data_IF_600927596225
#
_entry.id   IF_600927596225
#
_cell.length_a   1.000
_cell.length_b   1.000
_cell.length_c   1.000
_cell.angle_alpha   90.00
_cell.angle_beta   90.00
_cell.angle_gamma   90.00
#
_symmetry.space_group_name_H-M   'P 1'
#
loop_
_entity.id
_entity.type
_entity.pdbx_description
1 polymer ?
#
# COMPACT_ATOMS: atom_id res chain seq x y z
N UNK A 1 1.09 -18.16 7.51
CA UNK A 1 1.90 -17.92 7.05
C UNK A 1 2.03 -17.07 6.00
N UNK A 2 2.86 -18.39 4.95
CA UNK A 2 2.93 -17.74 3.50
C UNK A 2 1.70 -17.00 3.22
N UNK A 3 0.67 -18.23 3.06
CA UNK A 3 -1.05 -17.19 2.47
C UNK A 3 -0.96 -15.98 3.20
N UNK A 4 -0.89 -15.91 4.63
CA UNK A 4 -0.64 -14.52 4.81
C UNK A 4 0.12 -13.27 4.30
N UNK A 5 1.48 -13.56 4.02
CA UNK A 5 2.28 -13.14 3.38
C UNK A 5 1.56 -12.49 2.32
N UNK A 6 1.58 -13.66 1.30
CA UNK A 6 0.82 -13.50 -0.08
C UNK A 6 -0.20 -12.90 -0.11
N UNK A 7 -1.32 -12.32 1.10
CA UNK A 7 -2.47 -11.44 1.03
C UNK A 7 -2.19 -10.23 0.96
N UNK A 8 -0.74 -9.68 1.65
CA UNK A 8 -0.29 -8.68 1.59
C UNK A 8 0.67 -8.20 0.56
N UNK A 9 1.21 -8.88 0.15
CA UNK A 9 1.71 -8.82 -1.47
C UNK A 9 1.11 -8.48 -2.60
N UNK A 10 -0.15 -9.05 -2.52
CA UNK A 10 -1.16 -8.81 -2.97
C UNK A 10 -1.91 -7.49 -3.25
N UNK A 11 -2.15 -6.65 -1.46
CA UNK A 11 -2.28 -5.49 -1.33
C UNK A 11 -1.68 -4.35 -2.08
N UNK A 12 -0.06 -4.62 -1.73
CA UNK A 12 1.07 -3.94 -2.22
C UNK A 12 1.41 -3.93 -3.70
N UNK A 13 0.90 -5.26 -4.55
CA UNK A 13 0.95 -4.50 -5.83
C UNK A 13 -0.44 -4.22 -6.43
N UNK A 14 -1.36 -4.35 -5.27
CA UNK A 14 -3.27 -3.47 -6.16
C UNK A 14 -2.57 -1.89 -5.48
N UNK A 15 -1.98 -2.02 -4.71
CA UNK A 15 -1.69 -0.65 -4.46
C UNK A 15 -0.89 0.44 -5.31
N UNK A 16 0.21 -0.46 -5.39
CA UNK A 16 1.28 0.11 -6.44
C UNK A 16 0.95 0.40 -7.83
N UNK A 17 -0.06 -0.59 -8.20
CA UNK A 17 -0.71 -0.17 -10.00
C UNK A 17 -2.13 0.47 -9.98
N UNK A 18 -2.51 1.34 -8.47
CA UNK A 18 -3.19 2.33 -8.20
C UNK A 18 -2.87 3.58 -7.99
N UNK A 19 -1.51 3.18 -7.35
CA UNK A 19 -0.67 4.64 -7.56
C UNK A 19 -0.43 5.00 -8.64
N UNK A 20 0.47 4.20 -9.13
CA UNK A 20 0.80 4.44 -10.90
C UNK A 20 -0.13 5.06 -11.41
N UNK A 21 -1.66 4.50 -11.85
CA UNK A 21 -2.70 4.70 -12.09
C UNK A 21 -2.88 6.03 -11.89
N UNK A 22 -2.88 6.51 -10.63
CA UNK A 22 -3.47 7.80 -9.99
C UNK A 22 -2.35 9.10 -10.80
N UNK A 23 -0.65 8.71 -10.37
CA UNK A 23 0.24 9.25 -11.04
C UNK A 23 0.07 9.89 -12.71
N UNK A 24 -0.26 8.68 -13.21
CA UNK A 24 -0.42 9.27 -14.68
C UNK A 24 -1.77 10.02 -14.63
N UNK A 25 -2.42 9.89 -14.56
CA UNK A 25 -3.98 10.77 -14.80
C UNK A 25 -4.39 12.12 -13.90
N UNK A 26 -3.09 12.33 -12.63
CA UNK A 26 -2.93 13.43 -11.79
C UNK A 26 -3.19 14.68 -12.95
N UNK A 27 -4.17 15.25 -13.22
CA UNK A 27 -4.15 16.44 -14.10
C UNK A 27 -4.52 17.89 -13.35
N UNK A 28 -4.25 19.24 -13.65
CA UNK A 28 -4.95 20.41 -12.64
C UNK A 28 -3.72 21.74 -12.39
N UNK A 29 -4.12 22.15 -12.01
CA UNK A 29 -3.44 23.61 -11.39
C UNK A 29 -1.85 22.93 -10.11
N UNK A 30 -3.05 22.30 -9.46
CA UNK A 30 -1.99 21.53 -8.31
C UNK A 30 -1.60 20.25 -8.31
N UNK A 31 -1.50 19.71 -9.93
CA UNK A 31 -1.25 18.64 -9.92
C UNK A 31 0.43 17.99 -9.45
N UNK A 32 1.24 18.67 -9.91
CA UNK A 32 2.38 18.77 -9.78
C UNK A 32 2.98 18.16 -8.50
N UNK A 33 2.76 18.62 -7.48
CA UNK A 33 2.94 18.17 -5.93
C UNK A 33 2.22 16.81 -5.87
N UNK A 34 0.72 16.49 -5.79
CA UNK A 34 0.37 15.52 -5.46
C UNK A 34 0.29 14.15 -6.54
N UNK A 35 1.02 15.00 -7.90
CA UNK A 35 2.19 13.44 -8.49
C UNK A 35 3.20 13.05 -8.36
N UNK A 36 3.88 14.06 -7.58
CA UNK A 36 5.38 13.54 -6.77
C UNK A 36 5.22 12.59 -5.94
N UNK A 37 3.89 12.65 -5.02
CA UNK A 37 3.63 11.48 -4.14
C UNK A 37 3.40 10.69 -4.63
N UNK A 38 2.50 10.38 -5.24
CA UNK A 38 1.89 9.21 -6.00
C UNK A 38 2.85 8.70 -6.77
N UNK A 39 4.11 9.39 -7.13
CA UNK A 39 5.46 8.17 -8.02
C UNK A 39 6.08 7.75 -6.77
N UNK A 40 6.27 8.56 -5.95
CA UNK A 40 7.17 7.90 -4.70
C UNK A 40 6.46 6.65 -3.95
N UNK A 41 4.84 6.94 -3.46
CA UNK A 41 4.26 5.87 -3.15
C UNK A 41 4.33 4.81 -4.07
N UNK A 42 4.40 4.89 -5.19
CA UNK A 42 3.61 3.47 -5.98
C UNK A 42 5.47 3.09 -6.11
N UNK A 43 6.96 3.71 -5.75
CA UNK A 43 7.98 3.05 -5.78
C UNK A 43 8.08 2.27 -4.51
N UNK A 44 7.37 2.77 -2.88
CA UNK A 44 7.60 2.33 -1.58
C UNK A 44 6.88 0.94 -1.74
N UNK A 45 5.85 0.77 -1.94
CA UNK A 45 4.38 0.00 -2.35
C UNK A 45 5.26 -1.34 -3.38
N UNK A 46 6.15 -0.89 -4.32
CA UNK A 46 7.17 -1.82 -4.77
C UNK A 46 7.96 -2.28 -3.86
N UNK A 47 8.75 -1.12 -3.67
CA UNK A 47 9.60 -2.28 -2.36
C UNK A 47 8.78 -2.86 -1.48
N UNK A 48 8.18 -2.77 -0.55
CA UNK A 48 7.13 -3.51 0.20
C UNK A 48 6.72 -4.73 -0.21
N UNK A 49 6.24 -5.05 -1.41
CA UNK A 49 5.79 -6.07 -2.67
C UNK A 49 6.95 -7.18 -2.61
N UNK A 50 8.39 -6.05 -2.67
CA UNK A 50 9.57 -7.15 -3.26
C UNK A 50 10.00 -7.84 -1.64
N UNK A 51 10.37 -7.03 -0.17
CA UNK A 51 10.75 -7.74 0.57
C UNK A 51 9.83 -8.98 1.01
N UNK A 52 8.19 -8.46 1.14
CA UNK A 52 7.30 -10.14 0.88
C UNK A 52 7.51 -11.08 -0.10
N UNK A 53 8.07 -10.74 -1.31
CA UNK A 53 8.14 -11.99 -1.85
C UNK A 53 9.27 -12.80 -1.52
N UNK A 54 10.57 -11.86 -0.97
CA UNK A 54 11.39 -12.84 -0.80
C UNK A 54 11.20 -13.25 0.49
N UNK A 55 10.74 -12.53 1.23
CA UNK A 55 10.10 -13.36 2.68
C UNK A 55 9.55 -14.33 2.72
N UNK A 56 8.90 -14.58 1.64
CA UNK A 56 7.53 -16.05 1.25
C UNK A 56 9.12 -17.06 0.46
N UNK A 57 9.58 -16.56 -0.26
CA UNK A 57 10.84 -17.03 -0.58
C UNK A 57 11.52 -18.22 0.33
N UNK A 58 12.16 -17.54 1.72
CA UNK A 58 12.75 -17.81 2.88
C UNK A 58 12.13 -18.79 3.66
N UNK A 59 10.96 -18.52 3.44
CA UNK A 59 9.69 -19.65 4.27
C UNK A 59 9.83 -20.84 3.35
N UNK A 60 10.24 -21.23 2.45
CA UNK A 60 10.05 -22.29 1.58
C UNK A 60 8.40 -22.09 0.87
N UNK A 61 7.95 -20.90 0.39
CA UNK A 61 7.04 -21.07 -0.49
C UNK A 61 7.06 -20.30 -1.45
N UNK A 62 6.16 -20.01 -2.47
CA UNK A 62 6.04 -19.02 -3.58
C UNK A 62 5.19 -17.99 -3.80
N UNK A 63 5.39 -17.02 -3.96
CA UNK A 63 4.96 -15.54 -4.49
C UNK A 63 4.25 -15.58 -5.25
N UNK A 64 2.64 -15.37 -5.30
CA UNK A 64 1.65 -15.25 -6.12
C UNK A 64 1.43 -13.53 -6.56
N UNK A 65 1.90 -13.83 -7.81
CA UNK A 65 2.11 -12.64 -8.61
C UNK A 65 1.01 -12.81 -9.51
N UNK A 66 0.51 -13.36 -9.47
CA UNK A 66 -0.83 -13.71 -10.80
C UNK A 66 -1.51 -12.91 -10.82
N UNK A 67 -1.92 -11.94 -12.25
CA UNK A 67 -2.81 -10.67 -12.08
C UNK A 67 -4.40 -11.19 -12.08
N UNK A 68 -4.53 -11.95 -12.29
CA UNK A 68 -5.83 -12.71 -12.05
C UNK A 68 -6.41 -12.92 -10.98
N UNK A 69 -5.52 -12.73 -9.86
CA UNK A 69 -5.80 -13.19 -8.46
C UNK A 69 -5.67 -12.02 -7.80
N UNK A 70 -4.67 -11.00 -7.73
CA UNK A 70 -4.22 -10.25 -6.41
C UNK A 70 -5.53 -9.53 -6.33
N UNK A 71 -6.46 -8.84 -7.07
CA UNK A 71 -7.54 -7.77 -6.49
C UNK A 71 -8.47 -9.10 -5.78
N UNK A 72 -8.35 -10.35 -5.76
CA UNK A 72 -8.99 -11.66 -4.91
C UNK A 72 -8.80 -11.50 -3.39
N UNK A 73 -7.74 -11.40 -3.10
CA UNK A 73 -6.56 -11.83 -2.09
C UNK A 73 -6.14 -10.25 -1.84
N UNK A 74 -5.89 -8.96 -2.42
CA UNK A 74 -5.92 -7.91 -1.82
C UNK A 74 -6.93 -7.49 -0.44
N UNK A 75 -6.49 -7.02 0.30
CA UNK A 75 -7.21 -5.85 1.65
C UNK A 75 -7.64 -4.65 0.68
N UNK A 76 -7.20 -4.46 -0.16
CA UNK A 76 -7.18 -2.87 -0.68
C UNK A 76 -7.95 -3.21 -2.59
N UNK A 77 -8.87 -1.93 -2.59
CA UNK A 77 -9.80 -1.78 -3.91
C UNK A 77 -8.51 -1.42 -4.78
N UNK A 78 -8.75 -1.79 -6.09
CA UNK A 78 -8.30 -1.16 -7.03
C UNK A 78 -9.46 0.02 -7.95
N UNK A 79 -9.26 1.39 -6.62
CA UNK A 79 -10.31 2.26 -7.26
C UNK A 79 -9.56 3.44 -7.69
N UNK A 80 -10.12 3.65 -9.18
CA UNK A 80 -9.28 4.93 -10.28
C UNK A 80 -9.65 5.99 -9.64
N UNK A 81 -10.14 6.76 -8.79
CA UNK A 81 -10.52 8.17 -8.46
C UNK A 81 -11.28 8.80 -9.64
N UNK A 82 -12.07 10.04 -9.18
CA UNK A 82 -12.62 10.73 -10.42
C UNK A 82 -11.98 11.96 -10.88
N UNK A 83 -11.45 12.53 -9.91
CA UNK A 83 -10.77 14.01 -9.87
C UNK A 83 -9.33 13.61 -8.79
N UNK A 84 -8.62 14.97 -8.95
CA UNK A 84 -7.60 14.78 -8.35
C UNK A 84 -7.47 14.40 -6.40
N UNK A 85 -8.82 15.04 -6.11
CA UNK A 85 -8.93 15.33 -4.68
C UNK A 85 -9.39 13.62 -4.72
N UNK A 86 -10.27 13.41 -5.23
CA UNK A 86 -10.98 12.03 -5.10
C UNK A 86 -10.01 10.50 -4.98
N UNK A 87 -8.84 10.66 -5.66
CA UNK A 87 -7.76 10.18 -6.11
C UNK A 87 -6.85 10.00 -4.64
N UNK A 88 -6.39 10.99 -3.96
CA UNK A 88 -6.21 11.21 -2.82
C UNK A 88 -6.41 10.77 -1.82
N UNK A 89 -8.02 10.63 -1.60
CA UNK A 89 -8.89 10.39 -0.81
C UNK A 89 -9.13 8.60 -0.99
N UNK A 90 -9.31 8.10 -2.31
CA UNK A 90 -9.39 6.72 -2.32
C UNK A 90 -7.76 6.06 -1.84
N UNK A 91 -6.79 6.77 -2.19
CA UNK A 91 -4.95 6.12 -1.30
C UNK A 91 -5.02 6.38 -0.17
N UNK A 92 -5.56 7.56 0.56
CA UNK A 92 -5.70 7.46 2.21
C UNK A 92 -6.89 6.29 2.63
N UNK A 93 -7.72 6.25 2.08
CA UNK A 93 -8.94 4.74 2.29
C UNK A 93 -8.03 3.63 2.25
N UNK A 94 -6.89 2.93 1.28
CA UNK A 94 -6.52 2.03 1.35
C UNK A 94 -5.21 2.21 2.02
N UNK A 95 -4.87 3.22 1.93
CA UNK A 95 -3.44 2.88 3.71
C UNK A 95 -4.20 2.68 4.67
N UNK A 96 -5.14 3.03 5.31
CA UNK A 96 -5.60 2.83 6.56
C UNK A 96 -6.30 1.47 6.58
N UNK A 97 -6.79 0.85 5.53
CA UNK A 97 -6.97 -0.37 5.12
C UNK A 97 -5.97 -1.23 5.72
N UNK A 98 -4.46 -1.10 4.63
CA UNK A 98 -3.17 -1.46 4.75
C UNK A 98 -2.89 -1.68 6.47
N UNK A 99 -2.90 -0.64 7.40
CA UNK A 99 -2.55 -0.46 8.20
C UNK A 99 -3.14 -1.12 9.54
N UNK A 100 -4.48 -0.98 9.08
CA UNK A 100 -5.09 -2.09 9.95
C UNK A 100 -5.04 -3.35 10.04
N UNK A 101 -4.72 -3.90 8.46
CA UNK A 101 -4.60 -5.27 7.99
C UNK A 101 -2.81 -5.86 8.60
N UNK A 102 -2.21 -4.64 8.84
CA UNK A 102 -0.55 -4.89 9.25
C UNK A 102 -0.64 -5.30 10.30
N UNK A 103 -1.65 -4.62 11.58
CA UNK A 103 -1.17 -4.15 12.56
C UNK A 103 -2.59 -5.79 13.66
N UNK A 104 -3.00 -6.26 12.61
CA UNK A 104 -3.54 -7.66 12.94
C UNK A 104 -2.44 -8.65 12.43
N UNK A 105 -2.10 -8.73 10.87
CA UNK A 105 -0.81 -9.77 11.31
C UNK A 105 0.40 -9.47 12.31
N UNK A 106 0.96 -8.41 12.88
CA UNK A 106 1.67 -8.72 13.61
C UNK A 106 1.10 -9.05 14.82
N UNK A 107 0.72 -8.65 15.42
CA UNK A 107 -0.29 -9.02 16.27
C UNK A 107 -0.49 -10.83 16.32
N UNK A 108 -0.87 -11.64 15.16
CA UNK A 108 -0.72 -12.78 14.81
C UNK A 108 -0.01 -13.21 14.85
N UNK A 109 1.49 -13.16 14.09
CA UNK A 109 2.80 -13.56 14.59
C UNK A 109 3.70 -13.59 15.49
N UNK A 110 2.97 -12.35 15.94
CA UNK A 110 3.85 -12.29 17.78
C UNK A 110 5.17 -12.59 17.90
N UNK A 111 5.79 -13.30 19.02
CA UNK A 111 7.42 -13.24 18.94
C UNK A 111 7.59 -14.78 17.94
N UNK A 112 7.03 -15.74 16.87
CA UNK A 112 7.03 -16.56 16.83
C UNK A 112 8.15 -16.76 15.02
N UNK A 113 8.24 -15.62 14.52
CA UNK A 113 8.81 -15.21 13.72
C UNK A 113 9.42 -13.73 14.11
N UNK A 114 10.13 -13.50 14.30
CA UNK A 114 10.81 -12.04 14.79
C UNK A 114 11.26 -11.61 13.33
N UNK A 115 12.10 -11.90 12.55
CA UNK A 115 11.97 -11.65 10.98
C UNK A 115 11.30 -11.00 10.20
N UNK A 116 9.73 -11.69 9.94
CA UNK A 116 8.65 -11.25 9.44
C UNK A 116 8.05 -10.27 10.39
N UNK A 117 8.03 -10.18 11.59
CA UNK A 117 7.23 -9.32 12.18
C UNK A 117 8.13 -7.95 12.56
N UNK A 118 9.11 -7.91 12.01
CA UNK A 118 10.26 -6.74 12.20
C UNK A 118 9.60 -6.18 10.20
N UNK A 119 9.94 -7.27 9.25
CA UNK A 119 9.39 -6.73 7.79
C UNK A 119 7.91 -5.93 8.04
N UNK A 120 7.09 -6.23 8.83
CA UNK A 120 5.64 -5.70 8.83
C UNK A 120 5.88 -4.73 9.59
N UNK A 121 6.53 -4.59 10.71
CA UNK A 121 6.90 -3.53 11.38
C UNK A 121 7.32 -1.83 10.78
N UNK A 122 8.03 -2.45 9.99
CA UNK A 122 9.21 -1.45 9.33
C UNK A 122 8.02 -0.74 7.66
N UNK A 123 6.99 -2.03 7.47
CA UNK A 123 6.27 -1.59 5.94
C UNK A 123 4.89 -0.86 6.78
N UNK A 124 4.52 -1.34 7.78
CA UNK A 124 3.37 -0.85 8.87
C UNK A 124 4.10 1.01 8.90
N UNK A 125 5.14 1.25 9.28
CA UNK A 125 5.26 2.83 9.57
C UNK A 125 5.65 3.28 8.31
N UNK A 126 5.85 3.06 7.51
CA UNK A 126 5.91 3.67 6.05
C UNK A 126 4.53 3.79 5.50
N UNK A 127 3.28 2.63 5.62
CA UNK A 127 1.81 3.09 5.45
C UNK A 127 1.67 4.48 6.33
N UNK A 128 1.85 4.24 7.91
CA UNK A 128 1.46 5.27 8.65
C UNK A 128 2.08 6.81 8.14
N UNK A 129 3.11 6.40 7.33
CA UNK A 129 3.97 7.75 6.71
C UNK A 129 2.51 8.80 5.85
N UNK A 130 2.26 7.60 5.22
CA UNK A 130 1.69 7.65 3.43
C UNK A 130 0.94 8.04 4.23
N UNK A 131 -0.73 7.73 5.08
CA UNK A 131 -1.85 8.15 5.32
C UNK A 131 -1.80 9.46 6.15
N UNK A 132 -1.13 10.11 7.16
CA UNK A 132 -0.42 11.25 7.33
C UNK A 132 -0.27 11.96 6.31
N UNK A 133 0.34 11.95 5.35
CA UNK A 133 0.69 12.99 4.16
C UNK A 133 -0.65 12.89 3.43
N UNK A 134 -1.36 11.90 3.14
CA UNK A 134 -2.47 12.13 2.26
C UNK A 134 -3.76 13.03 3.23
N UNK A 135 -3.44 12.70 4.53
CA UNK A 135 -4.50 13.39 5.57
C UNK A 135 -4.17 14.74 5.47
N UNK A 136 -3.29 15.31 5.53
CA UNK A 136 -2.34 16.92 5.27
C UNK A 136 -2.80 17.22 4.38
N UNK A 137 -2.98 16.48 3.10
CA UNK A 137 -3.05 17.28 1.69
C UNK A 137 -5.03 17.56 1.40
N UNK A 138 -5.62 16.53 1.97
CA UNK A 138 -7.18 16.58 2.06
C UNK A 138 -7.58 17.51 3.04
N UNK A 139 -6.70 18.25 4.23
CA UNK A 139 -6.62 18.95 4.99
C UNK A 139 -6.86 20.96 4.52
N UNK A 140 -5.17 20.67 3.79
CA UNK A 140 -5.06 21.47 2.77
C UNK A 140 -6.17 22.12 2.07
N UNK A 141 -7.18 21.17 1.49
CA UNK A 141 -7.81 21.55 0.13
C UNK A 141 -8.87 22.42 1.09
N UNK A 142 -9.30 22.03 2.15
CA UNK A 142 -10.46 22.56 3.02
C UNK A 142 -9.87 23.95 3.47
N UNK A 143 -8.57 24.39 3.73
CA UNK A 143 -8.54 25.44 4.32
C UNK A 143 -8.49 26.99 3.75
N UNK A 144 -9.06 27.20 5.17
CA UNK A 144 -10.38 28.81 4.67
C UNK A 144 -8.79 29.72 4.21
#
# INVERSE_FOLDING_TARGET
MIELLNTALATEYVCTLRYYRHYFMAKGMLADAVKGEFLEHAQQEQAHAHRLAERIVQLGGEPDLNPDTLTKRSHAEYKEGSDLRDMVKENLIAERIAIDSYREMIDFIGDKDTTTKRILEDILAQEEEHADEFADLLEGWIGE
#
